data_IF_032151089223
#
_entry.id   IF_032151089223
#
_cell.length_a   1.000
_cell.length_b   1.000
_cell.length_c   1.000
_cell.angle_alpha   90.00
_cell.angle_beta   90.00
_cell.angle_gamma   90.00
#
_symmetry.space_group_name_H-M   'P 1'
#
loop_
_entity.id
_entity.type
_entity.pdbx_description
1 polymer ?
#
# COMPACT_ATOMS: atom_id res chain seq x y z
N UNK A 1 -15.55 2.50 33.69
CA UNK A 1 -16.04 1.25 33.24
C UNK A 1 -15.69 1.11 31.52
N UNK A 2 -15.21 0.49 31.23
CA UNK A 2 -14.82 -0.19 29.77
C UNK A 2 -16.07 0.14 28.58
N UNK A 3 -16.37 0.65 27.86
CA UNK A 3 -17.57 0.57 27.44
C UNK A 3 -17.01 -0.15 25.88
N UNK A 4 -17.60 -1.64 26.17
CA UNK A 4 -17.70 -2.53 24.86
C UNK A 4 -18.13 -2.06 24.08
N UNK A 5 -17.46 -1.59 23.05
CA UNK A 5 -17.41 -1.20 21.72
C UNK A 5 -17.69 -2.56 20.97
N UNK A 6 -19.27 -2.65 20.78
CA UNK A 6 -19.16 -3.81 19.79
C UNK A 6 -18.68 -3.92 18.33
N UNK A 7 -18.27 -4.83 17.98
CA UNK A 7 -17.57 -4.64 16.59
C UNK A 7 -18.47 -6.36 16.17
N UNK A 8 -19.93 -6.53 15.72
CA UNK A 8 -20.15 -7.19 14.88
C UNK A 8 -19.52 -7.44 13.29
N UNK A 9 -19.73 -8.61 12.65
CA UNK A 9 -18.68 -8.94 10.93
C UNK A 9 -20.21 -8.60 10.73
N UNK A 10 -20.17 -7.69 9.57
CA UNK A 10 -21.26 -7.54 8.47
C UNK A 10 -21.79 -8.71 8.11
N UNK A 11 -20.76 -10.00 7.68
CA UNK A 11 -21.30 -11.10 6.94
C UNK A 11 -21.85 -11.93 7.69
N UNK A 12 -21.48 -12.23 8.90
CA UNK A 12 -22.06 -13.51 9.71
C UNK A 12 -23.05 -12.71 10.86
N UNK A 13 -23.04 -11.84 11.31
CA UNK A 13 -23.38 -10.65 12.59
C UNK A 13 -22.70 -11.23 14.07
N UNK A 14 -21.60 -12.18 13.89
CA UNK A 14 -21.07 -12.66 15.25
C UNK A 14 -20.25 -11.10 15.51
N UNK A 15 -19.88 -10.78 16.86
CA UNK A 15 -18.88 -10.55 17.43
C UNK A 15 -17.43 -10.53 16.85
N UNK A 16 -16.47 -9.63 16.71
CA UNK A 16 -15.54 -9.89 16.20
C UNK A 16 -14.35 -9.94 17.65
N UNK A 17 -13.28 -11.13 17.43
CA UNK A 17 -12.52 -10.97 18.14
C UNK A 17 -10.90 -9.92 18.12
N UNK A 18 -10.57 -9.63 19.38
CA UNK A 18 -9.24 -9.45 18.72
C UNK A 18 -8.24 -10.12 19.08
N UNK A 19 -7.15 -10.26 17.65
CA UNK A 19 -6.32 -11.25 17.57
C UNK A 19 -4.69 -10.63 17.79
N UNK A 20 -4.81 -9.89 17.31
CA UNK A 20 -3.36 -9.09 17.41
C UNK A 20 -3.29 -7.38 17.83
N UNK A 21 -2.70 -7.16 19.11
CA UNK A 21 -2.32 -5.37 19.48
C UNK A 21 -1.40 -5.18 19.35
N UNK A 22 -0.97 -3.72 18.46
CA UNK A 22 0.57 -3.40 18.80
C UNK A 22 0.66 -1.95 18.46
N UNK A 23 1.94 -1.23 18.99
CA UNK A 23 2.06 -0.12 19.29
C UNK A 23 2.86 0.16 18.17
N UNK A 24 2.81 1.47 17.03
CA UNK A 24 4.23 2.22 16.17
C UNK A 24 4.36 2.97 16.74
N UNK A 25 5.33 3.38 16.35
CA UNK A 25 5.98 4.99 16.71
C UNK A 25 6.25 5.60 15.73
N UNK A 26 5.22 6.57 14.76
CA UNK A 26 5.77 7.30 13.68
C UNK A 26 6.13 8.75 14.13
N UNK A 27 7.25 9.10 13.58
CA UNK A 27 7.64 10.39 13.67
C UNK A 27 7.40 10.97 11.81
N UNK A 28 6.62 12.27 12.44
CA UNK A 28 5.92 13.26 11.86
C UNK A 28 6.83 14.31 12.06
N UNK A 29 6.66 15.22 11.14
CA UNK A 29 6.76 16.65 11.21
C UNK A 29 6.87 17.79 12.27
N UNK A 30 5.83 17.16 12.94
CA UNK A 30 5.89 17.75 14.36
C UNK A 30 6.03 17.13 15.73
N UNK A 31 6.81 16.12 15.44
CA UNK A 31 7.59 15.16 16.54
C UNK A 31 7.21 13.95 16.06
N UNK A 32 6.74 12.70 17.70
CA UNK A 32 6.64 11.64 17.49
C UNK A 32 5.14 11.31 18.09
N UNK A 33 4.68 10.56 17.51
CA UNK A 33 3.53 9.74 17.71
C UNK A 33 3.11 8.26 18.02
N UNK A 34 2.30 7.98 18.88
CA UNK A 34 2.06 6.49 18.86
C UNK A 34 1.07 6.31 18.33
N UNK A 35 1.25 4.90 17.69
CA UNK A 35 -0.32 4.61 17.01
C UNK A 35 -0.70 3.37 17.47
N UNK A 36 -1.86 2.99 18.24
CA UNK A 36 -2.18 1.64 18.54
C UNK A 36 -2.82 1.02 17.53
N UNK A 37 -2.80 -0.11 17.37
CA UNK A 37 -3.49 -0.93 16.03
C UNK A 37 -3.97 -1.92 17.00
N UNK A 38 -5.41 -2.12 16.36
CA UNK A 38 -5.56 -3.27 16.91
C UNK A 38 -6.57 -4.20 15.54
N UNK A 39 -6.02 -5.19 15.06
CA UNK A 39 -6.43 -6.52 14.64
C UNK A 39 -7.57 -7.19 15.20
N UNK A 40 -8.72 -7.31 14.56
CA UNK A 40 -9.96 -8.22 15.08
C UNK A 40 -10.03 -9.35 13.46
N UNK A 41 -10.56 -10.51 14.02
CA UNK A 41 -10.80 -11.39 13.39
C UNK A 41 -12.06 -11.92 13.62
N UNK A 42 -12.87 -12.06 12.55
CA UNK A 42 -13.98 -13.29 12.79
C UNK A 42 -13.81 -15.01 13.41
N UNK A 43 -14.88 -14.86 14.24
CA UNK A 43 -14.68 -16.24 15.03
C UNK A 43 -15.04 -17.30 14.66
N UNK A 44 -15.95 -17.11 13.27
CA UNK A 44 -16.68 -18.27 12.12
C UNK A 44 -15.55 -18.00 11.21
N UNK A 45 -14.93 -19.62 11.33
CA UNK A 45 -14.14 -20.14 10.13
C UNK A 45 -14.01 -20.04 8.62
N UNK A 46 -15.57 -20.51 8.60
CA UNK A 46 -16.41 -19.83 7.35
C UNK A 46 -16.74 -18.51 6.90
N UNK A 47 -16.93 -17.83 7.42
CA UNK A 47 -16.80 -16.78 7.42
C UNK A 47 -15.50 -15.88 7.22
N UNK A 48 -14.70 -16.51 7.99
CA UNK A 48 -13.43 -15.79 8.08
C UNK A 48 -12.49 -16.12 6.43
N UNK A 49 -12.34 -17.15 6.50
CA UNK A 49 -11.97 -17.60 5.06
C UNK A 49 -12.08 -16.93 3.83
N UNK A 50 -13.39 -16.40 3.87
CA UNK A 50 -14.37 -15.82 2.21
C UNK A 50 -13.37 -14.24 2.56
N UNK A 51 -13.33 -13.43 3.69
CA UNK A 51 -12.77 -12.21 3.59
C UNK A 51 -11.02 -12.50 3.64
N UNK A 52 -10.59 -13.70 4.15
CA UNK A 52 -9.31 -13.81 3.42
C UNK A 52 -8.82 -14.70 1.98
N UNK A 53 -9.94 -14.86 1.04
CA UNK A 53 -9.83 -14.81 -0.30
C UNK A 53 -9.99 -13.94 -0.77
N UNK A 54 -10.83 -12.81 -0.53
CA UNK A 54 -11.17 -11.76 -0.95
C UNK A 54 -9.87 -10.77 -0.37
N UNK A 55 -9.21 -10.68 0.37
CA UNK A 55 -8.24 -9.59 1.03
C UNK A 55 -6.76 -10.34 0.36
N UNK A 56 -6.71 -11.59 -0.23
CA UNK A 56 -5.65 -11.90 -0.99
C UNK A 56 -5.45 -11.66 -2.43
N UNK A 57 -7.07 -11.61 -3.10
CA UNK A 57 -7.07 -10.93 -4.31
C UNK A 57 -7.30 -9.64 -4.47
N UNK A 58 -7.49 -9.25 -3.63
CA UNK A 58 -6.97 -7.68 -3.25
C UNK A 58 -5.43 -7.22 -3.35
N UNK A 59 -4.72 -7.67 -2.46
CA UNK A 59 -3.05 -7.61 -2.71
C UNK A 59 -2.60 -8.30 -3.66
N UNK A 60 -3.44 -9.18 -4.70
CA UNK A 60 -2.61 -9.23 -5.85
C UNK A 60 -2.74 -8.21 -6.86
N UNK A 61 -3.99 -7.62 -6.84
CA UNK A 61 -4.13 -6.36 -7.27
C UNK A 61 -3.85 -5.38 -7.29
N UNK A 62 -3.32 -5.40 -5.94
CA UNK A 62 -2.10 -3.99 -5.91
C UNK A 62 -1.22 -4.00 -5.74
N UNK A 63 -0.36 -5.25 -6.06
CA UNK A 63 0.87 -5.23 -6.33
C UNK A 63 1.47 -5.51 -7.52
N UNK A 64 0.95 -6.04 -8.71
CA UNK A 64 0.52 -6.07 -9.86
C UNK A 64 0.31 -4.42 -10.41
N UNK A 65 -0.78 -3.59 -9.91
CA UNK A 65 -0.50 -2.39 -9.97
C UNK A 65 0.67 -1.64 -9.77
N UNK A 66 1.25 -1.87 -8.37
CA UNK A 66 2.55 -1.14 -8.30
C UNK A 66 3.56 -1.48 -8.90
N UNK A 67 3.91 -2.55 -9.25
CA UNK A 67 4.94 -3.04 -10.53
C UNK A 67 4.70 -2.15 -11.80
N UNK A 68 3.48 -2.45 -12.18
CA UNK A 68 3.07 -1.95 -13.36
C UNK A 68 3.15 -0.10 -13.58
N UNK A 69 3.18 0.69 -12.14
CA UNK A 69 3.57 1.92 -12.29
C UNK A 69 5.18 1.94 -11.70
N UNK A 70 5.76 1.03 -11.40
CA UNK A 70 6.97 0.98 -11.30
C UNK A 70 7.72 0.93 -12.71
N UNK A 71 7.80 0.49 -13.73
CA UNK A 71 7.86 -0.40 -14.88
C UNK A 71 7.45 0.72 -15.56
N UNK A 72 6.05 1.95 -15.70
CA UNK A 72 5.65 2.81 -16.49
C UNK A 72 6.62 4.36 -16.04
N UNK A 73 7.23 4.60 -14.37
CA UNK A 73 8.10 5.49 -14.27
C UNK A 73 9.59 4.92 -14.63
N UNK A 74 9.80 3.52 -14.78
CA UNK A 74 11.19 3.21 -15.31
C UNK A 74 11.55 3.71 -16.34
N UNK A 75 10.05 3.50 -17.67
CA UNK A 75 10.27 3.77 -18.97
C UNK A 75 9.73 5.20 -19.09
N UNK A 76 9.72 5.86 -18.45
CA UNK A 76 9.53 7.40 -18.56
C UNK A 76 11.16 7.93 -18.54
N UNK A 77 11.79 7.52 -17.54
CA UNK A 77 12.92 7.92 -16.71
C UNK A 77 14.50 7.50 -17.91
N UNK A 78 13.73 6.44 -18.57
CA UNK A 78 14.74 5.93 -19.97
C UNK A 78 14.67 6.77 -21.15
N UNK A 79 13.22 7.31 -21.50
CA UNK A 79 12.98 7.71 -22.62
C UNK A 79 13.46 9.16 -22.36
N UNK A 80 13.04 10.02 -21.42
CA UNK A 80 14.13 11.43 -21.17
C UNK A 80 15.18 10.97 -21.01
N UNK A 81 15.98 10.26 -20.52
CA UNK A 81 17.14 10.12 -20.37
C UNK A 81 17.82 10.48 -21.84
N UNK A 82 17.30 9.40 -23.25
CA UNK A 82 17.66 9.46 -24.42
C UNK A 82 17.40 10.83 -24.80
N UNK A 83 16.31 11.17 -24.79
CA UNK A 83 15.87 13.02 -25.34
C UNK A 83 17.31 13.90 -24.35
N UNK A 84 17.58 13.50 -23.28
CA UNK A 84 18.57 14.57 -22.99
C UNK A 84 19.47 14.43 -23.52
N UNK A 85 20.30 13.26 -24.34
CA UNK A 85 21.53 12.63 -24.35
C UNK A 85 21.69 13.28 -26.09
N UNK A 86 20.35 13.04 -26.69
CA UNK A 86 19.74 13.47 -28.17
C UNK A 86 20.00 15.08 -27.90
N UNK A 87 19.63 15.61 -27.55
CA UNK A 87 19.88 16.93 -27.26
C UNK A 87 21.02 17.42 -27.35
N UNK A 88 21.82 17.36 -26.06
CA UNK A 88 23.18 17.37 -26.24
C UNK A 88 24.02 17.16 -27.32
N UNK A 89 24.24 15.75 -28.06
CA UNK A 89 25.07 15.31 -29.11
C UNK A 89 24.37 16.82 -30.02
N UNK A 90 22.88 17.11 -30.40
CA UNK A 90 22.69 17.95 -31.55
C UNK A 90 23.10 19.23 -30.93
N UNK A 91 23.11 19.87 -30.22
CA UNK A 91 23.90 21.16 -30.00
C UNK A 91 25.92 21.38 -29.58
N UNK A 92 26.25 19.70 -29.25
CA UNK A 92 27.17 19.82 -29.76
C UNK A 92 27.65 19.91 -31.17
N UNK A 93 26.86 19.16 -32.53
CA UNK A 93 26.85 19.29 -34.08
C UNK A 93 26.91 20.77 -34.56
N UNK A 94 26.50 21.14 -33.47
CA UNK A 94 26.09 22.92 -34.27
C UNK A 94 27.02 23.62 -33.91
N UNK A 95 28.56 23.73 -32.64
CA UNK A 95 29.45 24.29 -32.24
C UNK A 95 30.46 24.08 -33.08
N UNK A 96 30.78 22.97 -33.95
CA UNK A 96 31.70 23.31 -34.48
C UNK A 96 31.71 23.12 -36.00
N UNK A 97 30.45 23.98 -36.49
CA UNK A 97 30.52 25.00 -38.09
C UNK A 97 30.32 26.02 -37.57
#
# INVERSE_FOLDING_TARGET
MATKISNPCYRCGKERIKAKTWNEKVTNFMGTSVITYTQTVCPDPECQKIVEKELAAQKKKKEAFELDKENRKAAFKASNKKRSIDLKNSRKQYKHK
#
